data_IF_404984378166
#
_entry.id   IF_404984378166
#
_cell.length_a   1.000
_cell.length_b   1.000
_cell.length_c   1.000
_cell.angle_alpha   90.00
_cell.angle_beta   90.00
_cell.angle_gamma   90.00
#
_symmetry.space_group_name_H-M   'P 1'
#
loop_
_entity.id
_entity.type
_entity.pdbx_description
1 polymer ?
#
# COMPACT_ATOMS: atom_id res chain seq x y z
N UNK A 1 22.79 -2.50 -21.48
CA UNK A 1 21.32 -2.22 -20.70
C UNK A 1 20.41 -2.63 -20.76
N UNK A 2 20.19 -3.86 -21.69
CA UNK A 2 18.99 -4.46 -21.05
C UNK A 2 18.74 -5.47 -19.61
N UNK A 3 20.00 -5.79 -19.46
CA UNK A 3 20.48 -6.55 -18.15
C UNK A 3 20.04 -5.75 -16.96
N UNK A 4 20.07 -4.28 -17.37
CA UNK A 4 20.41 -3.53 -15.70
C UNK A 4 19.02 -3.13 -15.80
N UNK A 5 18.05 -2.96 -16.98
CA UNK A 5 16.32 -2.83 -16.62
C UNK A 5 16.19 -3.73 -16.24
N UNK A 6 16.26 -5.33 -16.78
CA UNK A 6 15.94 -6.53 -16.01
C UNK A 6 15.88 -6.56 -14.16
N UNK A 7 17.36 -6.24 -13.98
CA UNK A 7 17.76 -6.23 -12.61
C UNK A 7 16.55 -4.89 -12.12
N UNK A 8 16.89 -4.23 -12.18
CA UNK A 8 16.12 -2.81 -11.57
C UNK A 8 14.24 -2.96 -11.87
N UNK A 9 14.25 -4.03 -13.01
CA UNK A 9 12.64 -4.30 -12.90
C UNK A 9 12.26 -5.41 -11.82
N UNK A 10 13.08 -6.07 -11.63
CA UNK A 10 13.04 -6.88 -10.31
C UNK A 10 13.40 -6.46 -9.53
N UNK A 11 14.32 -5.99 -8.94
CA UNK A 11 14.73 -5.86 -7.59
C UNK A 11 13.45 -4.57 -7.03
N UNK A 12 12.44 -3.76 -7.76
CA UNK A 12 11.69 -2.64 -7.82
C UNK A 12 10.24 -3.45 -7.07
N UNK A 13 10.05 -4.41 -8.35
CA UNK A 13 9.13 -5.32 -8.26
C UNK A 13 8.97 -6.27 -6.71
N UNK A 14 10.11 -7.10 -6.59
CA UNK A 14 10.31 -7.43 -5.19
C UNK A 14 10.13 -7.10 -3.82
N UNK A 15 10.45 -5.10 -4.13
CA UNK A 15 10.39 -4.48 -2.52
C UNK A 15 8.66 -3.96 -2.67
N UNK A 16 8.01 -4.25 -3.99
CA UNK A 16 6.41 -3.88 -3.54
C UNK A 16 5.44 -5.31 -3.21
N UNK A 17 6.02 -6.03 -3.72
CA UNK A 17 5.55 -7.48 -3.37
C UNK A 17 5.82 -7.51 -1.91
N UNK A 18 6.85 -7.27 -1.53
CA UNK A 18 7.40 -7.70 -0.10
C UNK A 18 6.85 -6.52 0.86
N UNK A 19 6.68 -5.45 0.49
CA UNK A 19 5.81 -4.74 1.34
C UNK A 19 4.36 -4.92 1.22
N UNK A 20 3.66 -5.38 -0.04
CA UNK A 20 2.10 -5.84 0.03
C UNK A 20 1.56 -6.81 0.66
N UNK A 21 2.61 -8.00 0.35
CA UNK A 21 2.68 -8.87 1.36
C UNK A 21 2.58 -8.74 2.89
N UNK A 22 3.66 -8.15 3.24
CA UNK A 22 3.66 -7.77 4.55
C UNK A 22 3.06 -7.39 5.19
N UNK A 23 1.84 -6.09 4.81
CA UNK A 23 0.99 -4.58 5.26
C UNK A 23 -0.17 -5.73 4.90
N UNK A 24 -0.21 -7.07 4.22
CA UNK A 24 -1.87 -7.55 4.04
C UNK A 24 -1.84 -8.88 4.48
N UNK A 25 -1.04 -9.35 4.82
CA UNK A 25 -1.36 -11.12 5.27
C UNK A 25 0.36 -11.59 6.28
N UNK A 26 1.44 -10.99 5.88
CA UNK A 26 2.69 -11.36 6.74
C UNK A 26 2.80 -10.06 7.28
N UNK A 27 2.58 -10.10 8.97
CA UNK A 27 2.63 -9.05 9.59
C UNK A 27 4.55 -9.40 9.74
N UNK A 28 5.26 -8.24 10.13
CA UNK A 28 6.05 -8.16 10.72
C UNK A 28 6.34 -9.04 12.39
N UNK A 29 7.42 -9.06 12.72
CA UNK A 29 7.39 -9.22 14.55
C UNK A 29 7.15 -8.18 14.65
N UNK A 30 6.03 -7.76 15.67
CA UNK A 30 5.80 -7.02 16.97
C UNK A 30 5.33 -6.06 15.91
N UNK A 31 4.31 -6.26 15.16
CA UNK A 31 3.59 -5.00 14.15
C UNK A 31 2.06 -4.07 14.98
N UNK A 32 2.65 -2.91 14.37
CA UNK A 32 1.90 -1.90 15.56
C UNK A 32 -0.02 -2.71 14.70
N UNK A 33 -0.58 -2.10 16.33
CA UNK A 33 -2.17 -2.23 16.06
C UNK A 33 -2.56 -2.11 14.93
N UNK A 34 -3.83 -3.01 14.27
CA UNK A 34 -3.89 -2.50 13.43
C UNK A 34 -3.75 -1.71 11.94
N UNK A 35 -2.12 -2.77 11.89
CA UNK A 35 -1.35 -2.45 10.66
C UNK A 35 -1.62 -3.27 9.47
N UNK A 36 -2.46 -4.93 9.91
CA UNK A 36 -2.57 -5.53 8.80
C UNK A 36 -3.97 -5.97 7.93
N UNK A 37 -3.83 -5.89 7.58
CA UNK A 37 -5.17 -5.52 6.44
C UNK A 37 -6.34 -7.23 6.77
N UNK A 38 -6.03 -7.62 6.09
CA UNK A 38 -6.87 -9.14 6.50
C UNK A 38 -7.07 -10.19 7.95
N UNK A 39 -6.18 -9.61 9.00
CA UNK A 39 -6.12 -10.14 10.02
C UNK A 39 -6.44 -9.08 11.37
N UNK A 40 -6.52 -7.99 10.95
CA UNK A 40 -7.21 -7.24 11.54
C UNK A 40 -8.62 -7.33 11.88
N UNK A 41 -9.31 -7.34 13.40
CA UNK A 41 -10.37 -7.36 13.60
C UNK A 41 -11.66 -6.35 12.82
N UNK A 42 -12.84 -6.42 12.35
CA UNK A 42 -13.56 -5.15 11.89
C UNK A 42 -13.19 -4.37 13.46
N UNK A 43 -13.19 -2.97 12.59
CA UNK A 43 -12.98 -1.85 13.47
C UNK A 43 -11.78 -1.27 14.51
N UNK A 44 -10.62 -2.45 14.06
CA UNK A 44 -9.33 -2.43 14.40
C UNK A 44 -8.07 -1.67 13.92
N UNK A 45 -8.51 -1.77 12.59
CA UNK A 45 -7.26 -0.80 11.69
C UNK A 45 -7.19 0.74 11.67
N UNK A 46 -6.44 0.97 12.33
CA UNK A 46 -6.76 2.37 12.48
C UNK A 46 -6.53 3.51 11.27
N UNK A 47 -5.97 2.97 10.19
CA UNK A 47 -6.11 3.42 8.77
C UNK A 47 -7.33 4.17 8.32
N UNK A 48 -8.07 2.25 8.16
CA UNK A 48 -9.21 2.75 7.92
C UNK A 48 -10.44 2.95 8.49
N UNK A 49 -10.17 2.79 10.08
CA UNK A 49 -11.15 3.36 11.08
C UNK A 49 -11.26 4.80 11.18
N UNK A 50 -9.87 5.19 10.89
CA UNK A 50 -9.92 6.91 11.28
C UNK A 50 -10.74 7.45 10.10
N UNK A 51 -10.51 6.91 8.55
CA UNK A 51 -11.28 7.18 7.46
C UNK A 51 -13.00 7.36 7.65
N UNK A 52 -12.98 5.97 8.29
CA UNK A 52 -13.98 5.92 7.98
C UNK A 52 -14.86 6.69 9.10
N UNK A 53 -14.47 6.86 10.04
CA UNK A 53 -14.81 8.11 11.38
C UNK A 53 -15.38 9.28 11.03
N UNK A 54 -13.91 9.72 10.22
CA UNK A 54 -13.58 11.49 9.75
C UNK A 54 -14.73 11.63 8.42
N UNK A 55 -14.82 10.40 7.45
CA UNK A 55 -15.81 10.80 6.57
C UNK A 55 -17.55 10.16 6.95
N UNK A 56 -17.54 9.43 7.52
CA UNK A 56 -18.79 9.01 8.49
C UNK A 56 -19.33 7.87 7.55
N UNK A 57 -18.65 7.39 6.72
CA UNK A 57 -18.52 6.24 5.43
C UNK A 57 -18.48 4.74 6.39
N UNK A 58 -19.09 4.10 6.26
CA UNK A 58 -18.95 2.75 7.15
C UNK A 58 -18.21 1.73 6.39
N UNK A 59 -17.88 2.45 5.29
CA UNK A 59 -17.90 1.14 3.35
C UNK A 59 -16.19 1.11 3.89
N UNK A 60 -15.47 1.76 4.75
CA UNK A 60 -13.99 1.98 4.62
C UNK A 60 -13.27 0.59 5.52
N UNK A 61 -14.51 0.73 6.63
CA UNK A 61 -14.04 -0.34 7.13
C UNK A 61 -15.24 -1.32 7.87
N UNK A 62 -14.98 -2.80 7.68
CA UNK A 62 -14.09 -3.41 6.84
C UNK A 62 -13.65 -3.77 5.54
N UNK A 63 -14.72 -2.93 4.87
CA UNK A 63 -15.26 -3.66 3.50
C UNK A 63 -13.86 -2.76 2.19
N UNK A 64 -13.66 -1.30 2.50
CA UNK A 64 -12.01 -0.93 1.95
C UNK A 64 -11.43 -1.45 2.24
N UNK A 65 -11.20 -1.89 3.59
CA UNK A 65 -9.70 -2.36 3.87
C UNK A 65 -9.86 -3.87 3.50
N UNK A 66 -10.05 -4.56 3.31
CA UNK A 66 -10.55 -5.63 2.69
C UNK A 66 -10.27 -5.81 0.60
N UNK A 67 -10.95 -5.01 0.49
CA UNK A 67 -10.73 -4.87 -0.72
C UNK A 67 -9.36 -3.97 -1.27
N UNK A 68 -8.57 -3.10 -0.98
CA UNK A 68 -7.55 -2.65 -0.60
C UNK A 68 -6.53 -3.45 -0.97
N UNK A 69 -6.17 -4.53 0.24
CA UNK A 69 -5.39 -5.42 0.64
C UNK A 69 -5.55 -6.38 -0.23
N UNK A 70 -6.74 -6.76 -0.54
CA UNK A 70 -7.08 -7.82 -2.41
C UNK A 70 -6.47 -7.67 -3.64
N UNK A 71 -6.61 -5.96 -3.93
CA UNK A 71 -5.70 -5.23 -4.69
C UNK A 71 -4.55 -5.14 -4.66
N UNK A 72 -3.60 -5.13 -3.70
CA UNK A 72 -2.12 -5.32 -3.30
C UNK A 72 -1.96 -6.50 -3.77
N UNK A 73 -2.55 -7.77 -3.12
CA UNK A 73 -2.23 -8.88 -3.48
C UNK A 73 -2.37 -9.39 -4.86
N UNK A 74 -3.20 -8.88 -5.30
CA UNK A 74 -3.69 -9.28 -7.16
C UNK A 74 -2.26 -8.16 -8.04
N UNK A 75 -2.12 -7.21 -7.23
CA UNK A 75 -0.91 -6.15 -8.00
C UNK A 75 0.46 -7.11 -7.86
N UNK A 76 0.41 -7.79 -6.67
CA UNK A 76 2.09 -8.42 -5.96
C UNK A 76 2.15 -9.69 -6.84
N UNK A 77 0.96 -10.34 -7.06
CA UNK A 77 1.46 -11.26 -8.13
C UNK A 77 1.50 -10.97 -9.39
N UNK A 78 0.49 -9.92 -10.67
CA UNK A 78 0.86 -9.54 -11.59
C UNK A 78 2.95 -9.39 -11.31
N UNK A 79 2.58 -8.42 -10.48
CA UNK A 79 4.59 -7.98 -10.26
C UNK A 79 5.56 -8.73 -10.54
N UNK A 80 4.84 -10.47 -9.65
CA UNK A 80 5.82 -11.10 -9.60
C UNK A 80 6.09 -12.26 -11.31
N UNK A 81 5.48 -11.77 -11.58
CA UNK A 81 5.29 -12.82 -13.42
C UNK A 81 5.47 -11.66 -14.27
N UNK A 82 6.64 -11.98 -15.26
CA UNK A 82 7.55 -10.61 -15.75
C UNK A 82 6.59 -10.35 -17.36
N UNK A 83 5.68 -10.88 -18.06
CA UNK A 83 5.25 -10.81 -18.73
C UNK A 83 3.54 -9.77 -18.39
N UNK A 84 3.16 -10.33 -16.77
CA UNK A 84 2.06 -9.33 -16.24
C UNK A 84 2.14 -8.08 -15.68
N UNK A 85 3.93 -7.59 -15.98
CA UNK A 85 4.49 -6.96 -14.49
C UNK A 85 3.97 -5.50 -14.49
N UNK A 86 3.91 -5.10 -16.11
CA UNK A 86 3.70 -3.85 -16.55
C UNK A 86 1.45 -3.29 -15.59
N UNK A 87 0.99 -4.58 -16.10
CA UNK A 87 -0.19 -4.84 -15.28
C UNK A 87 -0.48 -4.28 -13.76
N UNK A 88 0.76 -5.20 -13.30
CA UNK A 88 0.70 -4.87 -11.84
C UNK A 88 1.44 -3.72 -11.42
N UNK A 89 2.09 -3.01 -12.31
CA UNK A 89 2.74 -1.63 -12.10
C UNK A 89 1.60 -0.53 -12.30
N UNK A 90 0.94 -1.13 -12.52
CA UNK A 90 -0.48 0.31 -13.38
C UNK A 90 -1.41 0.18 -11.66
N UNK A 91 -2.11 -1.13 -11.24
CA UNK A 91 -3.03 -1.80 -10.12
C UNK A 91 -2.20 -0.89 -9.21
N UNK A 92 -0.90 -1.38 -8.66
CA UNK A 92 0.02 -0.73 -7.66
C UNK A 92 0.30 0.58 -7.43
N UNK A 93 0.44 1.27 -8.92
CA UNK A 93 -0.29 2.95 -8.82
C UNK A 93 -1.40 3.36 -8.87
N UNK A 94 -2.23 2.91 -8.98
CA UNK A 94 -3.81 3.64 -8.70
C UNK A 94 -3.69 3.37 -7.09
N UNK A 95 -3.80 1.71 -6.20
CA UNK A 95 -3.69 2.08 -4.87
C UNK A 95 -3.07 2.75 -4.13
N UNK A 96 -1.44 2.78 -4.43
CA UNK A 96 -0.94 3.63 -3.93
C UNK A 96 -1.41 5.31 -4.46
N UNK A 97 -1.40 5.63 -5.30
CA UNK A 97 -2.17 6.71 -5.59
C UNK A 97 -3.31 7.58 -4.98
N UNK A 98 -4.47 6.32 -4.60
CA UNK A 98 -5.71 6.26 -3.71
C UNK A 98 -5.00 6.96 -2.67
N UNK A 99 -3.81 5.69 -1.75
CA UNK A 99 -3.14 6.19 -0.29
C UNK A 99 -2.50 7.28 -0.40
N UNK A 100 -1.62 7.85 -1.50
CA UNK A 100 -0.87 9.42 -0.90
C UNK A 100 -2.10 10.40 -1.21
N UNK A 101 -4.03 10.42 -2.24
CA UNK A 101 -4.83 11.05 -1.75
C UNK A 101 -5.54 11.28 -0.56
N UNK A 102 -5.47 10.17 0.11
CA UNK A 102 -5.92 10.02 1.64
C UNK A 102 -5.20 10.49 2.08
N UNK A 103 -3.68 10.69 2.58
CA UNK A 103 -2.76 10.96 3.28
C UNK A 103 -3.14 12.66 2.85
N UNK A 104 -3.46 13.22 1.76
CA UNK A 104 -3.36 14.30 2.09
C UNK A 104 -4.87 15.08 1.86
N UNK A 105 -5.65 14.66 2.17
CA UNK A 105 -6.77 14.63 2.69
C UNK A 105 -7.07 14.86 3.81
N UNK A 106 -7.98 15.75 4.70
CA UNK A 106 -8.46 16.32 6.12
C UNK A 106 -9.08 14.58 6.93
N UNK A 107 -9.48 13.72 6.11
CA UNK A 107 -9.75 12.19 6.37
C UNK A 107 -8.77 11.23 6.69
N UNK A 108 -7.48 11.40 6.77
CA UNK A 108 -6.41 10.78 7.08
C UNK A 108 -5.14 11.52 7.27
N UNK A 109 -4.73 12.45 6.52
CA UNK A 109 -3.53 13.51 7.46
C UNK A 109 -2.25 13.07 6.85
N UNK A 110 -0.65 13.42 6.59
CA UNK A 110 0.29 13.27 6.39
C UNK A 110 0.73 11.94 7.74
N UNK A 111 0.23 12.76 9.02
CA UNK A 111 0.91 11.49 10.15
C UNK A 111 -0.49 11.09 10.71
N UNK A 112 -0.13 9.78 10.72
CA UNK A 112 -1.63 9.10 11.10
C UNK A 112 -1.87 8.71 12.30
N UNK A 113 -2.95 8.61 13.26
CA UNK A 113 -2.80 8.31 14.52
C UNK A 113 -2.03 7.18 14.72
N UNK A 114 -1.59 6.56 16.30
CA UNK A 114 -1.11 5.29 16.25
C UNK A 114 -2.32 4.32 17.79
N UNK A 115 -2.75 4.99 17.40
CA UNK A 115 -4.11 4.35 18.38
C UNK A 115 -5.54 5.16 18.18
N UNK A 116 -6.58 3.97 18.14
CA UNK A 116 -8.08 4.90 18.04
C UNK A 116 -8.79 5.44 19.46
N UNK A 117 -7.69 5.47 20.06
CA UNK A 117 -8.19 6.34 21.66
C UNK A 117 -8.21 7.54 21.41
N UNK A 118 -9.54 8.20 21.55
CA UNK A 118 -9.41 9.73 21.32
C UNK A 118 -8.53 10.84 22.46
N UNK A 119 -8.22 10.23 23.48
CA UNK A 119 -7.14 10.83 24.43
C UNK A 119 -5.99 10.82 23.98
N UNK A 120 -5.45 10.16 22.43
CA UNK A 120 -4.37 9.74 22.42
C UNK A 120 -3.73 10.51 21.30
N UNK A 121 -2.46 11.74 21.55
CA UNK A 121 -1.79 12.49 20.44
C UNK A 121 -1.29 11.80 19.56
N UNK A 122 -0.89 11.00 19.97
CA UNK A 122 0.58 10.32 19.19
C UNK A 122 0.20 10.03 17.68
N UNK A 123 1.17 10.15 17.38
CA UNK A 123 1.23 10.08 15.71
C UNK A 123 2.23 9.08 14.89
N UNK A 124 2.51 8.48 13.95
CA UNK A 124 3.36 7.32 13.11
C UNK A 124 4.14 8.77 12.54
N UNK A 125 4.49 9.87 12.88
CA UNK A 125 5.10 10.83 12.15
C UNK A 125 5.55 10.99 10.34
N UNK A 126 4.53 10.58 9.42
CA UNK A 126 4.35 10.49 8.90
C UNK A 126 5.24 9.33 7.48
N UNK A 127 5.03 8.33 8.57
CA UNK A 127 5.99 7.40 7.78
C UNK A 127 5.49 6.35 6.58
N UNK A 128 3.57 5.86 7.35
CA UNK A 128 2.77 5.59 6.24
C UNK A 128 3.05 6.63 4.81
N UNK A 129 2.73 7.74 5.48
CA UNK A 129 2.73 8.80 3.82
C UNK A 129 4.00 8.74 3.19
N UNK A 130 5.02 8.46 3.82
CA UNK A 130 6.47 8.45 2.84
C UNK A 130 6.77 7.19 2.69
N UNK A 131 5.92 5.64 3.19
CA UNK A 131 5.99 5.00 2.39
C UNK A 131 5.74 4.75 1.26
N UNK A 132 3.99 5.06 0.94
CA UNK A 132 3.28 5.63 0.09
C UNK A 132 3.79 6.02 -1.03
N UNK A 133 4.40 7.32 -0.95
CA UNK A 133 5.07 8.25 -1.79
C UNK A 133 6.29 6.85 -2.50
N UNK A 134 7.39 6.28 -1.56
CA UNK A 134 7.93 5.98 -1.90
C UNK A 134 7.67 4.36 -3.01
N UNK A 135 6.45 3.95 -2.34
CA UNK A 135 5.91 2.65 -3.29
C UNK A 135 4.95 3.40 -4.24
N UNK A 136 4.52 4.62 -4.26
CA UNK A 136 4.09 4.81 -5.56
C UNK A 136 5.06 4.96 -6.88
N UNK A 137 6.31 5.74 -6.23
CA UNK A 137 7.35 6.06 -7.23
C UNK A 137 8.35 4.80 -7.67
N UNK A 138 7.99 3.85 -7.03
CA UNK A 138 8.71 2.39 -7.31
C UNK A 138 7.76 1.82 -8.39
N UNK A 139 6.55 2.05 -8.59
CA UNK A 139 5.27 1.37 -9.43
C UNK A 139 5.50 2.21 -10.13
N UNK A 140 5.71 3.49 -10.40
CA UNK A 140 5.90 4.71 -11.86
C UNK A 140 7.07 3.80 -12.92
N UNK A 141 8.34 3.65 -11.63
CA UNK A 141 9.83 3.11 -12.29
C UNK A 141 9.29 1.90 -12.85
N UNK A 142 8.90 1.21 -12.56
CA UNK A 142 8.54 -0.64 -12.90
C UNK A 142 7.93 -0.16 -13.95
N UNK A 143 7.01 1.07 -14.56
CA UNK A 143 6.16 0.90 -15.75
C UNK A 143 7.38 1.42 -16.78
N UNK A 144 8.54 2.55 -16.47
CA UNK A 144 9.41 2.85 -17.44
C UNK A 144 10.42 1.86 -17.55
N UNK A 145 11.24 1.17 -16.42
CA UNK A 145 12.24 0.34 -16.80
C UNK A 145 12.29 -1.28 -17.05
N UNK A 146 11.11 -1.19 -16.64
CA UNK A 146 10.37 -2.82 -17.30
C UNK A 146 10.49 -3.07 -18.96
N UNK A 147 11.74 -3.91 -19.34
CA UNK A 147 11.61 -4.42 -20.97
C UNK A 147 10.55 -4.21 -21.30
N UNK A 148 10.06 -3.78 -23.25
CA UNK A 148 8.51 -4.26 -23.27
C UNK A 148 9.40 -5.57 -24.18
N UNK A 149 7.82 -6.51 -24.53
CA UNK A 149 7.82 -7.58 -25.43
C UNK A 149 9.22 -7.58 -26.53
N UNK A 150 9.18 -6.17 -26.91
CA UNK A 150 9.09 -5.75 -28.32
C UNK A 150 11.27 -5.33 -28.54
N UNK A 151 11.94 -5.05 -27.29
CA UNK A 151 12.87 -5.05 -26.66
C UNK A 151 14.16 -6.05 -26.94
#
# INVERSE_FOLDING_TARGET
MRLFRQLASWALALFLIAMFVQATIYPLPNPPEGSVKFFDPPGANIVFQTIADRTGQTLFEPAGRVLTGALELIAAFFLLLPFTRRLGAVISAAVLGGAVAFHLSPYLGREVPVSLDPASTQTDGGILFSLAIIMLVASLLVLVVHPGSRD
#
